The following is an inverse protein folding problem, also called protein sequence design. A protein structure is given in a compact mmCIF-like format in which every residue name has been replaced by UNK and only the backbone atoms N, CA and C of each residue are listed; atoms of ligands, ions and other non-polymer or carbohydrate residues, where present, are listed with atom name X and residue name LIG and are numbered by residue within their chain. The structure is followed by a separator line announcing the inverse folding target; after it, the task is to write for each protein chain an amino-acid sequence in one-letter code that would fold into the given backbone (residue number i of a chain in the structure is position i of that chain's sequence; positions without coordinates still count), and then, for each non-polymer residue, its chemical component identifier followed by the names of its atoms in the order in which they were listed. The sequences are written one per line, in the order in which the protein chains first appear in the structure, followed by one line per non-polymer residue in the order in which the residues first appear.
data_IF_771815886892
#
_entry.id   IF_771815886892
#
_cell.length_a   1.000
_cell.length_b   1.000
_cell.length_c   1.000
_cell.angle_alpha   90.00
_cell.angle_beta   90.00
_cell.angle_gamma   90.00
#
_symmetry.space_group_name_H-M   'P 1'
#
loop_
_entity.id
_entity.type
_entity.pdbx_description
1 polymer ?
#
# COMPACT_ATOMS: atom_id res chain seq x y z
N UNK A 1 -14.75 -22.04 -5.33
CA UNK A 1 -14.37 -21.48 -4.11
C UNK A 1 -15.45 -20.07 -3.57
N UNK A 2 -15.91 -20.19 -2.71
CA UNK A 2 -17.17 -19.07 -2.07
C UNK A 2 -16.39 -17.59 -2.40
N UNK A 3 -16.87 -16.48 -2.57
CA UNK A 3 -16.52 -15.37 -3.01
C UNK A 3 -17.08 -14.78 -1.55
N UNK A 4 -16.20 -13.50 -0.71
CA UNK A 4 -16.62 -12.71 0.46
C UNK A 4 -17.23 -11.58 -0.11
N UNK A 5 -18.05 -11.52 0.86
CA UNK A 5 -18.48 -10.56 1.12
C UNK A 5 -18.31 -8.92 1.71
N UNK A 6 -18.12 -8.09 1.19
CA UNK A 6 -17.47 -6.36 1.56
C UNK A 6 -17.34 -6.68 3.20
N UNK A 7 -18.80 -6.64 3.68
CA UNK A 7 -18.42 -6.73 5.04
C UNK A 7 -18.02 -7.62 6.27
N UNK A 8 -17.58 -8.88 5.60
CA UNK A 8 -16.92 -9.60 6.20
C UNK A 8 -15.24 -9.43 5.96
N UNK A 9 -15.13 -8.96 4.83
CA UNK A 9 -13.16 -8.22 4.63
C UNK A 9 -13.16 -7.14 5.24
N UNK A 10 -13.84 -6.24 6.27
CA UNK A 10 -13.07 -5.38 6.82
C UNK A 10 -11.82 -5.12 7.33
N UNK A 11 -11.72 -6.21 8.32
CA UNK A 11 -10.32 -6.59 9.38
C UNK A 11 -9.27 -6.84 8.67
N UNK A 12 -9.17 -8.00 6.95
CA UNK A 12 -8.14 -7.68 6.30
C UNK A 12 -7.97 -6.43 5.15
N UNK A 13 -9.10 -5.67 4.91
CA UNK A 13 -8.99 -4.19 4.26
C UNK A 13 -8.10 -3.41 5.08
N UNK A 14 -8.57 -3.07 6.60
CA UNK A 14 -8.19 -2.53 7.48
C UNK A 14 -6.28 -2.81 7.57
N UNK A 15 -5.98 -3.98 7.81
CA UNK A 15 -4.61 -4.52 7.63
C UNK A 15 -4.07 -3.74 6.83
N UNK A 16 -4.67 -3.73 5.42
CA UNK A 16 -4.04 -3.39 4.22
C UNK A 16 -3.62 -1.56 4.39
N UNK A 17 -4.62 -0.91 5.04
CA UNK A 17 -4.62 0.34 5.53
C UNK A 17 -3.27 0.66 6.27
N UNK A 18 -2.92 -0.19 7.05
CA UNK A 18 -1.70 -0.32 7.76
C UNK A 18 -0.29 -0.07 7.32
N UNK A 19 -0.52 -1.56 6.06
CA UNK A 19 0.51 -2.00 5.38
C UNK A 19 0.94 -1.04 4.47
N UNK A 20 -0.16 -0.34 3.90
CA UNK A 20 0.23 0.73 2.67
C UNK A 20 0.89 2.00 3.83
N UNK A 21 0.81 2.42 5.22
CA UNK A 21 1.45 3.34 5.45
C UNK A 21 2.74 2.43 5.95
N UNK A 22 3.16 1.40 6.65
CA UNK A 22 3.90 0.75 7.11
C UNK A 22 4.88 0.67 5.53
N UNK A 23 5.11 0.09 4.37
CA UNK A 23 5.74 0.00 3.05
C UNK A 23 6.35 1.78 2.76
N UNK A 24 5.03 2.58 3.23
CA UNK A 24 5.40 3.94 2.68
C UNK A 24 6.61 4.52 3.65
N UNK A 25 5.99 4.59 4.63
CA UNK A 25 7.21 5.22 5.99
C UNK A 25 8.43 4.94 5.33
N UNK A 26 8.74 3.24 5.24
CA UNK A 26 10.27 2.60 4.53
C UNK A 26 10.65 4.11 3.39
N UNK A 27 10.06 3.65 2.33
CA UNK A 27 10.13 4.38 0.74
C UNK A 27 10.82 5.73 1.36
N UNK A 28 9.73 6.62 1.88
CA UNK A 28 9.92 7.89 2.11
C UNK A 28 10.92 8.54 2.91
N UNK A 29 11.32 7.67 3.98
CA UNK A 29 12.33 7.94 4.80
C UNK A 29 13.74 7.84 3.38
N UNK A 30 13.63 6.82 2.71
CA UNK A 30 15.03 6.65 1.95
C UNK A 30 15.14 7.37 0.85
N UNK A 31 13.84 7.77 0.28
CA UNK A 31 14.30 8.39 -1.09
C UNK A 31 12.85 9.57 -1.35
N UNK A 32 12.73 9.82 -0.41
CA UNK A 32 11.18 10.91 -0.32
C UNK A 32 9.93 10.65 -1.11
N UNK A 33 10.26 9.48 -1.77
CA UNK A 33 8.94 8.56 -2.83
C UNK A 33 8.00 8.00 -1.78
N UNK A 34 6.67 7.86 -2.30
CA UNK A 34 5.56 7.55 -1.20
C UNK A 34 5.28 6.17 -2.38
N UNK A 35 5.52 4.77 -2.06
CA UNK A 35 5.67 4.10 -2.91
C UNK A 35 3.95 3.61 -3.23
N UNK A 36 3.04 3.91 -2.73
CA UNK A 36 1.60 3.87 -2.43
C UNK A 36 0.56 4.94 -3.15
N UNK A 37 1.48 6.31 -3.01
CA UNK A 37 0.58 7.64 -3.42
C UNK A 37 1.15 8.08 -4.89
N UNK A 38 0.51 7.51 -5.72
CA UNK A 38 1.02 8.05 -7.29
C UNK A 38 0.27 9.30 -7.52
N UNK A 39 -0.69 9.93 -6.89
CA UNK A 39 -0.74 11.24 -7.25
C UNK A 39 0.49 12.07 -6.66
N UNK A 40 1.19 12.28 -6.02
CA UNK A 40 2.47 12.95 -5.63
C UNK A 40 3.64 12.29 -6.78
N UNK A 41 3.68 11.11 -6.84
CA UNK A 41 4.97 10.50 -8.14
C UNK A 41 4.38 11.25 -9.30
N UNK A 42 3.10 11.19 -10.11
CA UNK A 42 2.70 12.29 -11.11
C UNK A 42 3.35 13.00 -11.49
N UNK A 43 2.64 14.11 -9.92
CA UNK A 43 3.29 15.37 -10.05
C UNK A 43 4.50 16.05 -10.27
N UNK A 44 5.43 15.15 -9.26
CA UNK A 44 6.53 15.26 -9.40
C UNK A 44 7.71 14.84 -10.96
N UNK A 45 6.78 13.90 -11.34
CA UNK A 45 7.53 13.59 -13.00
C UNK A 45 6.68 14.90 -13.76
N UNK A 46 5.92 15.47 -13.40
CA UNK A 46 5.32 16.85 -14.54
C UNK A 46 5.62 17.79 -14.30
N UNK A 47 6.07 18.16 -12.70
CA UNK A 47 7.69 19.15 -12.27
C UNK A 47 9.04 19.08 -13.48
N UNK A 48 9.10 17.46 -13.14
CA UNK A 48 10.96 17.44 -13.64
C UNK A 48 10.27 17.40 -15.60
N UNK A 49 9.82 17.05 -16.16
CA UNK A 49 9.12 17.33 -17.05
C UNK A 49 9.27 19.11 -18.05
N UNK A 50 8.44 19.69 -16.90
CA UNK A 50 8.53 21.20 -16.73
C UNK A 50 9.63 22.00 -16.65
N UNK A 51 10.55 21.51 -15.88
CA UNK A 51 11.93 22.05 -16.13
C UNK A 51 12.48 22.54 -17.53
N UNK A 52 12.19 21.31 -18.21
CA UNK A 52 13.09 21.13 -19.99
C UNK A 52 12.43 22.72 -20.30
N UNK A 53 11.34 23.15 -20.35
CA UNK A 53 10.88 24.26 -20.76
C UNK A 53 10.69 25.61 -20.02
N UNK A 54 11.39 25.74 -19.08
CA UNK A 54 12.06 26.91 -17.86
C UNK A 54 12.85 27.97 -18.61
N UNK A 55 12.38 29.21 -18.84
CA UNK A 55 13.15 30.00 -19.43
C UNK A 55 14.05 30.86 -18.88
N UNK A 56 15.38 30.68 -19.47
CA UNK A 56 16.45 30.99 -18.85
C UNK A 56 16.89 30.48 -17.48
N UNK A 57 16.27 29.28 -17.37
CA UNK A 57 17.13 28.37 -16.38
C UNK A 57 16.56 26.36 -16.60
N UNK A 58 16.83 26.66 -17.74
CA UNK A 58 16.17 25.05 -18.57
C UNK A 58 17.63 23.93 -17.93
N UNK A 59 16.64 23.03 -17.47
CA UNK A 59 17.44 21.95 -16.84
C UNK A 59 16.90 20.48 -17.43
N UNK A 60 18.14 19.99 -17.49
CA UNK A 60 17.60 18.83 -18.53
C UNK A 60 18.31 17.11 -17.78
N UNK A 61 18.55 17.55 -16.11
CA UNK A 61 18.77 16.38 -15.65
C UNK A 61 17.26 16.06 -14.78
N UNK A 62 17.84 14.64 -14.73
CA UNK A 62 16.99 13.83 -14.46
C UNK A 62 17.49 13.16 -13.34
N UNK A 63 16.82 14.04 -11.75
CA UNK A 63 17.41 13.76 -10.47
C UNK A 63 16.87 12.25 -9.69
N UNK A 64 17.63 11.77 -8.91
CA UNK A 64 17.26 10.74 -7.73
C UNK A 64 15.45 10.71 -7.32
N UNK A 65 15.55 12.10 -7.32
CA UNK A 65 13.81 12.01 -6.56
C UNK A 65 12.61 11.51 -8.07
N UNK A 66 13.28 12.44 -9.33
CA UNK A 66 12.50 11.96 -10.35
C UNK A 66 12.60 10.31 -11.25
N UNK A 67 13.72 9.48 -10.65
CA UNK A 67 13.98 8.66 -11.78
C UNK A 67 12.88 8.06 -10.07
N UNK A 68 13.18 7.95 -9.02
CA UNK A 68 12.05 6.96 -8.33
C UNK A 68 10.71 7.39 -8.05
N UNK A 69 10.15 8.56 -8.40
CA UNK A 69 8.76 8.35 -8.92
C UNK A 69 8.33 7.88 -10.17
N UNK A 70 9.29 7.59 -11.11
CA UNK A 70 9.35 7.08 -12.47
C UNK A 70 8.99 5.76 -11.66
N UNK A 71 10.25 5.38 -11.15
CA UNK A 71 10.03 3.97 -10.89
C UNK A 71 9.11 3.44 -10.46
N UNK A 72 8.41 4.29 -8.55
CA UNK A 72 7.30 4.01 -8.56
C UNK A 72 5.81 4.10 -9.05
N UNK A 73 5.42 5.02 -9.67
CA UNK A 73 4.18 4.70 -10.66
C UNK A 73 4.15 3.92 -11.72
N UNK A 74 5.49 3.10 -12.36
CA UNK A 74 5.56 2.36 -13.34
C UNK A 74 5.15 1.06 -12.66
N UNK A 75 6.14 0.76 -11.45
CA UNK A 75 5.93 -0.39 -10.91
C UNK A 75 4.27 -0.65 -10.54
N UNK A 76 4.14 0.73 -9.75
CA UNK A 76 2.47 0.69 -9.11
C UNK A 76 1.65 0.43 -10.31
N UNK A 77 1.40 0.91 -11.14
CA UNK A 77 0.31 0.89 -12.43
C UNK A 77 0.47 -0.86 -12.98
N UNK A 78 1.72 -1.45 -13.11
CA UNK A 78 1.98 -2.82 -13.03
C UNK A 78 1.98 -4.16 -12.47
N UNK A 79 1.71 -3.60 -10.73
CA UNK A 79 1.51 -4.42 -10.03
C UNK A 79 -0.24 -4.27 -9.82
N UNK A 80 -1.33 -3.30 -10.34
CA UNK A 80 -2.46 -3.09 -10.27
C UNK A 80 -3.08 -3.29 -11.49
N UNK A 81 -1.83 -3.65 -12.31
CA UNK A 81 -2.72 -4.58 -14.03
C UNK A 81 -2.62 -5.81 -13.59
N UNK A 82 -1.39 -6.32 -12.75
CA UNK A 82 -1.56 -7.98 -12.26
C UNK A 82 -2.73 -7.88 -11.63
N UNK A 83 -3.38 -7.28 -10.92
CA UNK A 83 -4.55 -7.50 -10.24
C UNK A 83 -5.81 -7.86 -11.13
N UNK A 84 -5.43 -7.71 -12.41
CA UNK A 84 -6.45 -8.01 -13.92
C UNK A 84 -6.86 -10.23 -13.47
N UNK A 85 -5.77 -10.61 -13.44
CA UNK A 85 -5.69 -12.12 -12.91
C UNK A 85 -6.90 -12.25 -12.03
N UNK A 86 -7.16 -11.76 -11.16
CA UNK A 86 -8.43 -11.87 -10.35
C UNK A 86 -9.58 -11.69 -11.31
N UNK A 87 -9.57 -11.06 -12.58
CA UNK A 87 -10.94 -11.05 -13.46
C UNK A 87 -11.50 -12.57 -13.96
N UNK A 88 -10.61 -13.05 -14.40
CA UNK A 88 -9.70 -14.89 -14.61
C UNK A 88 -10.89 -15.75 -13.39
N UNK A 89 -10.34 -15.53 -12.18
CA UNK A 89 -10.23 -16.51 -11.01
C UNK A 89 -11.74 -15.94 -9.93
N UNK A 90 -12.10 -14.58 -10.61
CA UNK A 90 -13.27 -14.15 -9.60
C UNK A 90 -12.06 -13.40 -8.70
N UNK A 91 -12.74 -12.33 -8.58
CA UNK A 91 -11.71 -11.18 -8.09
C UNK A 91 -12.20 -11.30 -6.27
N UNK A 92 -13.07 -11.54 -6.03
CA UNK A 92 -13.47 -11.83 -4.86
C UNK A 92 -13.61 -13.17 -3.78
N UNK A 93 -12.92 -13.82 -4.86
CA UNK A 93 -12.99 -15.69 -4.22
C UNK A 93 -12.00 -15.54 -3.17
N UNK A 94 -11.81 -16.19 -2.13
CA UNK A 94 -10.89 -16.59 -1.18
C UNK A 94 -9.46 -17.19 -1.49
N UNK A 95 -9.58 -17.69 -2.77
CA UNK A 95 -7.92 -18.28 -3.71
C UNK A 95 -7.54 -17.28 -3.89
N UNK A 96 -8.03 -15.67 -5.20
CA UNK A 96 -7.64 -15.04 -5.34
C UNK A 96 -7.31 -13.98 -4.52
N UNK A 97 -7.69 -13.43 -3.60
CA UNK A 97 -7.55 -12.86 -1.84
C UNK A 97 -6.60 -13.78 -1.35
N UNK A 98 -6.16 -14.70 -1.44
CA UNK A 98 -4.82 -15.34 -0.71
C UNK A 98 -3.81 -15.47 -1.55
N UNK A 99 -3.94 -15.62 -2.53
CA UNK A 99 -3.20 -15.59 -3.89
C UNK A 99 -2.31 -14.60 -4.42
N UNK A 100 -3.19 -13.28 -4.35
CA UNK A 100 -2.78 -11.98 -5.28
C UNK A 100 -1.93 -11.34 -3.66
N UNK A 101 -2.60 -11.43 -2.37
CA UNK A 101 -1.95 -11.21 -1.12
C UNK A 101 -0.24 -11.81 -1.05
N UNK A 102 -0.32 -13.04 -1.73
CA UNK A 102 0.78 -13.91 -1.33
C UNK A 102 1.94 -13.27 -2.30
N UNK A 103 1.47 -12.68 -3.49
CA UNK A 103 2.25 -11.87 -4.35
C UNK A 103 2.48 -10.40 -4.19
N UNK A 104 1.83 -10.31 -3.57
CA UNK A 104 2.44 -8.95 -2.64
C UNK A 104 3.29 -9.04 -1.88
N UNK A 105 3.29 -10.36 -0.83
CA UNK A 105 4.38 -10.84 -0.02
C UNK A 105 5.76 -10.89 -0.89
N UNK A 106 5.71 -11.53 -1.84
CA UNK A 106 6.34 -11.95 -2.43
C UNK A 106 7.30 -10.91 -3.27
N UNK A 107 6.61 -9.56 -3.32
CA UNK A 107 6.87 -8.62 -4.10
C UNK A 107 7.72 -7.62 -3.06
N UNK A 108 6.91 -8.34 -1.22
CA UNK A 108 7.84 -6.83 -0.60
C UNK A 108 9.04 -8.09 -0.09
N UNK A 109 8.93 -9.32 0.10
CA UNK A 109 10.54 -9.95 0.09
C UNK A 109 11.56 -9.71 -0.75
N UNK A 110 11.12 -9.85 -2.39
CA UNK A 110 11.86 -9.07 -3.10
C UNK A 110 12.50 -7.96 -2.99
N UNK A 111 11.70 -6.60 -2.48
CA UNK A 111 12.48 -5.48 -2.22
C UNK A 111 13.17 -5.75 -1.40
N UNK A 112 12.91 -6.45 -0.10
CA UNK A 112 13.80 -6.74 1.12
C UNK A 112 15.00 -7.18 0.88
N UNK A 113 15.30 -8.44 -0.08
CA UNK A 113 16.71 -8.82 -0.30
C UNK A 113 17.05 -8.17 -1.68
N UNK A 114 16.22 -6.83 -2.71
CA UNK A 114 17.22 -6.21 -3.33
C UNK A 114 17.40 -4.58 -2.43
N UNK A 115 17.03 -4.35 -1.26
CA UNK A 115 17.76 -3.23 -0.63
C UNK A 115 19.12 -3.65 0.62
N UNK A 116 18.71 -4.72 0.62
CA UNK A 116 19.86 -5.54 1.45
C UNK A 116 21.33 -5.88 0.56
N UNK A 117 21.14 -6.32 -0.87
CA UNK A 117 22.00 -6.13 -1.49
C UNK A 117 23.01 -5.17 -2.18
N UNK A 118 21.71 -4.13 -2.02
CA UNK A 118 22.33 -2.83 -2.35
C UNK A 118 23.16 -2.17 -2.09
N UNK A 119 23.58 -2.37 -0.50
CA UNK A 119 24.42 -1.41 0.37
C UNK A 119 24.07 -0.13 1.05
N UNK A 120 23.17 0.14 0.31
CA UNK A 120 21.87 1.46 0.75
C UNK A 120 21.75 1.64 2.20
N UNK A 121 22.19 2.67 2.50
CA UNK A 121 21.59 3.14 4.21
C UNK A 121 20.17 2.91 3.86
N UNK A 122 19.15 3.20 5.10
CA UNK A 122 17.96 3.18 5.47
C UNK A 122 17.25 4.29 5.48
N UNK A 123 17.78 5.32 5.96
CA UNK A 123 17.56 6.63 6.40
C UNK A 123 18.29 7.76 5.40
N UNK A 124 17.56 8.51 4.37
CA UNK A 124 18.26 9.62 3.89
C UNK A 124 18.72 10.45 5.21
N UNK A 125 19.67 11.42 5.26
CA UNK A 125 20.47 12.05 5.75
C UNK A 125 20.11 13.48 5.71
N UNK A 126 19.62 14.07 4.50
CA UNK A 126 18.75 15.48 3.86
C UNK A 126 18.21 14.87 2.57
N UNK A 127 17.21 16.29 3.25
CA UNK A 127 16.01 16.15 1.84
C UNK A 127 16.39 16.52 0.61
N UNK A 128 17.96 16.75 0.41
CA UNK A 128 18.57 16.59 -0.53
C UNK A 128 19.26 15.26 -1.30
N UNK A 129 19.13 15.00 -0.22
CA UNK A 129 20.69 13.51 -0.59
C UNK A 129 19.83 12.68 -0.11
N UNK A 130 19.45 11.86 -1.25
CA UNK A 130 18.58 10.65 -0.51
C UNK A 130 19.56 9.47 -0.84
N UNK A 131 19.38 8.48 0.19
CA UNK A 131 19.67 7.54 1.11
C UNK A 131 20.10 6.06 -0.34
N UNK A 132 18.89 5.88 -1.00
CA UNK A 132 18.99 5.01 -2.34
C UNK A 132 19.15 5.52 -3.68
N UNK A 133 20.43 5.24 -4.03
CA UNK A 133 21.21 5.53 -5.29
C UNK A 133 21.55 4.51 -6.04
N UNK A 134 21.74 2.93 -5.36
CA UNK A 134 21.99 2.08 -6.36
C UNK A 134 20.89 1.49 -6.97
N UNK A 135 21.38 1.13 -8.85
CA UNK A 135 20.31 0.54 -9.38
C UNK A 135 19.01 -0.26 -8.67
N UNK A 136 20.22 -1.12 -7.77
CA UNK A 136 19.25 -2.30 -7.20
C UNK A 136 18.49 -1.49 -5.72
N UNK A 137 18.75 -0.76 -5.27
CA UNK A 137 17.60 -0.21 -4.38
C UNK A 137 16.45 0.89 -5.38
N UNK A 138 16.40 1.32 -6.43
CA UNK A 138 15.49 1.40 -7.39
C UNK A 138 14.88 0.16 -7.79
N UNK A 139 15.10 -0.85 -7.94
CA UNK A 139 14.64 -2.06 -7.87
C UNK A 139 13.10 -2.66 -6.59
N UNK A 140 14.21 -2.12 -5.67
CA UNK A 140 13.63 -2.82 -4.25
C UNK A 140 12.21 -1.31 -4.08
N UNK A 141 12.58 -0.33 -4.50
CA UNK A 141 11.48 0.39 -4.51
C UNK A 141 9.98 0.29 -5.41
N UNK A 142 10.37 -0.21 -6.99
CA UNK A 142 9.69 -0.71 -7.82
C UNK A 142 9.23 -2.15 -7.37
N UNK A 143 9.53 -3.15 -6.58
CA UNK A 143 9.39 -4.46 -5.85
C UNK A 143 8.19 -3.45 -4.73
N UNK A 144 8.39 -2.70 -4.20
CA UNK A 144 7.51 -2.33 -2.93
C UNK A 144 6.24 -1.53 -3.56
N UNK A 145 6.44 -0.48 -4.55
CA UNK A 145 5.21 0.06 -5.14
C UNK A 145 4.53 -0.67 -6.10
N UNK A 146 5.28 -2.19 -6.32
CA UNK A 146 4.22 -3.13 -7.44
C UNK A 146 3.38 -3.46 -6.34
N UNK A 147 3.98 -4.03 -5.39
CA UNK A 147 3.05 -4.60 -4.06
C UNK A 147 1.89 -3.64 -3.83
N UNK A 148 2.06 -2.08 -3.39
CA UNK A 148 1.18 -1.67 -3.47
C UNK A 148 -0.46 -1.31 -4.55
N UNK A 149 0.35 -1.63 -5.75
CA UNK A 149 -0.44 -1.07 -7.08
C UNK A 149 -1.51 -2.70 -6.65
N UNK A 150 -0.35 -3.64 -6.23
CA UNK A 150 -2.00 -5.05 -6.60
C UNK A 150 -2.57 -4.90 -5.10
N UNK A 151 -2.46 -4.48 -4.28
CA UNK A 151 -3.26 -4.44 -2.55
C UNK A 151 -4.36 -3.19 -3.41
N UNK A 152 -3.91 -2.23 -4.03
CA UNK A 152 -5.20 -1.49 -4.19
C UNK A 152 -6.22 -1.71 -5.20
N UNK A 153 -5.67 -2.52 -6.33
CA UNK A 153 -6.86 -2.68 -7.21
C UNK A 153 -7.55 -4.01 -6.55
N UNK A 154 -6.73 -4.79 -5.27
CA UNK A 154 -7.47 -6.04 -5.06
C UNK A 154 -8.63 -5.51 -3.91
N UNK A 155 -8.00 -4.42 -2.93
CA UNK A 155 -9.27 -3.73 -2.06
C UNK A 155 -10.10 -2.86 -2.72
N UNK A 156 -10.06 -2.17 -3.90
CA UNK A 156 -10.81 -1.79 -4.79
C UNK A 156 -11.78 -2.80 -5.25
N UNK A 157 -11.43 -4.00 -5.57
CA UNK A 157 -12.48 -5.17 -5.92
C UNK A 157 -13.30 -5.45 -5.22
N UNK A 158 -12.84 -5.97 -4.02
CA UNK A 158 -13.39 -6.27 -2.94
C UNK A 158 -15.27 -4.81 -2.73
N UNK A 159 -14.68 -4.00 -2.95
CA UNK A 159 -15.20 -2.64 -2.98
C UNK A 159 -16.43 -2.86 -1.27
N UNK A 160 -15.75 -2.69 -0.42
CA UNK A 160 -16.18 -2.29 1.27
C UNK A 160 -16.35 -0.47 1.31
N UNK A 161 -16.54 -0.61 2.83
CA UNK A 161 -16.01 1.48 3.01
C UNK A 161 -14.73 1.74 3.00
N UNK A 162 -13.81 0.41 2.49
CA UNK A 162 -12.36 0.78 2.49
C UNK A 162 -11.51 0.44 0.73
N UNK A 163 -12.70 0.83 0.26
CA UNK A 163 -12.68 0.78 -1.22
C UNK A 163 -11.07 1.17 -1.69
N UNK A 164 -10.56 1.97 -1.13
CA UNK A 164 -9.34 2.18 -0.83
C UNK A 164 -8.27 2.12 -0.26
N UNK A 165 -7.96 0.70 -0.46
CA UNK A 165 -6.48 0.65 1.09
C UNK A 165 -5.52 1.56 1.11
N UNK A 166 -5.45 2.31 -0.35
CA UNK A 166 -3.96 3.67 -0.25
C UNK A 166 -4.16 4.88 -0.27
N UNK A 167 -5.76 5.03 -1.34
CA UNK A 167 -5.86 6.26 -1.49
C UNK A 167 -6.92 7.11 -0.16
N UNK A 168 -5.89 7.20 1.02
CA UNK A 168 -6.61 8.26 2.10
C UNK A 168 -7.01 9.17 2.18
N UNK A 169 -6.75 9.78 1.17
CA UNK A 169 -7.52 11.26 0.82
C UNK A 169 -9.36 11.33 0.63
N UNK A 170 -9.74 10.50 -0.14
CA UNK A 170 -10.95 10.10 -0.36
C UNK A 170 -11.18 9.81 1.06
N UNK A 171 -10.51 8.62 1.35
CA UNK A 171 -11.61 8.52 2.75
C UNK A 171 -11.78 9.46 4.03
N UNK A 172 -10.59 10.19 4.05
CA UNK A 172 -10.90 11.78 4.92
C UNK A 172 -11.60 12.65 4.58
N UNK A 173 -12.19 12.96 3.00
CA UNK A 173 -13.20 13.75 2.63
C UNK A 173 -14.50 12.96 2.79
N UNK A 174 -14.68 11.65 2.65
CA UNK A 174 -15.71 10.97 3.09
C UNK A 174 -15.89 10.92 4.54
N UNK A 175 -15.07 11.04 5.45
CA UNK A 175 -15.26 11.01 6.90
C UNK A 175 -15.62 12.51 7.44
N UNK A 176 -15.70 13.45 6.31
CA UNK A 176 -15.92 15.18 6.67
C UNK A 176 -17.28 15.26 6.47
N UNK A 177 -17.63 14.75 5.23
CA UNK A 177 -18.92 14.36 4.54
C UNK A 177 -19.91 13.09 4.96
N UNK A 178 -19.52 12.94 6.11
CA UNK A 178 -20.61 11.75 6.76
C UNK A 178 -21.11 12.16 7.50
N UNK A 179 -22.77 12.23 7.38
CA UNK A 179 -24.08 13.11 8.04
C UNK A 179 -23.99 12.56 9.96
N UNK A 180 -23.45 11.39 10.07
CA UNK A 180 -23.29 11.02 11.01
C UNK A 180 -22.50 11.07 12.18
N UNK A 181 -21.09 12.32 11.15
CA UNK A 181 -19.83 12.26 12.38
C UNK A 181 -19.87 12.60 13.50
N UNK A 182 -20.52 13.41 14.15
CA UNK A 182 -20.71 13.58 15.50
C UNK A 182 -21.40 12.43 16.43
N UNK A 183 -22.50 11.98 15.85
CA UNK A 183 -22.74 10.83 16.39
C UNK A 183 -21.96 10.13 17.25
N UNK A 184 -22.30 9.76 18.89
CA UNK A 184 -21.85 9.13 19.89
C UNK A 184 -21.83 7.41 19.92
N UNK A 185 -22.77 7.05 19.06
CA UNK A 185 -22.84 5.49 18.90
C UNK A 185 -22.15 5.00 18.09
N UNK A 186 -21.67 3.42 18.11
CA UNK A 186 -20.72 3.10 16.66
C UNK A 186 -21.70 2.80 15.29
N UNK A 187 -21.45 3.89 14.25
CA UNK A 187 -21.59 4.45 12.86
C UNK A 187 -20.81 3.32 12.05
N UNK A 188 -20.85 2.21 11.43
CA UNK A 188 -19.68 1.47 10.52
C UNK A 188 -19.28 2.02 9.33
N UNK A 189 -20.22 3.16 8.60
CA UNK A 189 -19.37 4.21 7.67
C UNK A 189 -18.44 4.84 7.97
N UNK A 190 -18.71 5.58 9.37
CA UNK A 190 -17.76 6.87 9.89
C UNK A 190 -16.77 6.04 10.59
N UNK A 191 -17.09 4.80 11.44
CA UNK A 191 -16.15 4.77 12.31
C UNK A 191 -15.16 3.91 11.19
N UNK A 192 -15.24 2.99 10.40
CA UNK A 192 -14.48 2.44 9.73
C UNK A 192 -13.47 3.22 8.92
N UNK A 193 -14.02 4.23 8.25
CA UNK A 193 -13.04 5.22 8.14
C UNK A 193 -11.98 6.02 8.73
N UNK A 194 -12.57 6.28 10.25
CA UNK A 194 -11.40 6.55 11.16
C UNK A 194 -10.20 5.56 12.10
N UNK A 195 -11.06 4.31 11.83
CA UNK A 195 -10.06 3.24 11.87
C UNK A 195 -8.87 3.14 10.59
N UNK A 196 -9.42 3.60 9.43
CA UNK A 196 -8.71 3.07 8.62
C UNK A 196 -7.24 3.97 8.34
N UNK A 197 -7.50 5.18 8.86
CA UNK A 197 -6.75 6.53 9.00
C UNK A 197 -6.00 6.03 9.97
N UNK A 198 -6.37 5.95 11.70
CA UNK A 198 -5.41 5.19 12.51
C UNK A 198 -4.36 4.43 12.03
N UNK A 199 -4.78 3.16 11.48
CA UNK A 199 -4.01 1.70 10.92
C UNK A 199 -3.57 2.24 9.88
N UNK A 200 -3.09 3.36 9.11
CA UNK A 200 -2.58 3.87 8.30
C UNK A 200 -1.17 4.97 8.73
N UNK A 201 -1.79 5.48 9.77
CA UNK A 201 -1.04 6.37 10.75
C UNK A 201 0.04 5.06 11.42
N UNK A 202 -0.78 4.01 12.21
CA UNK A 202 0.35 3.37 12.99
C UNK A 202 1.05 2.56 12.15
N UNK A 203 0.76 2.16 11.20
CA UNK A 203 1.92 1.32 10.06
C UNK A 203 2.95 2.30 9.89
N UNK A 204 2.34 3.38 8.86
CA UNK A 204 3.76 4.82 9.27
C UNK A 204 4.64 4.37 10.13
N UNK A 205 3.70 4.93 11.65
CA UNK A 205 4.66 4.68 12.75
C UNK A 205 5.58 3.56 13.40
N UNK A 206 5.22 2.48 13.24
CA UNK A 206 5.44 0.96 13.17
C UNK A 206 6.72 1.03 12.45
N UNK A 207 6.36 1.18 11.25
CA UNK A 207 7.17 0.55 9.86
C UNK A 207 8.71 1.73 10.44
N UNK A 208 8.54 3.37 11.11
CA UNK A 208 9.73 3.83 10.83
C UNK A 208 10.43 3.56 12.18
N UNK A 209 9.40 2.85 13.06
CA UNK A 209 10.64 2.64 14.13
C UNK A 209 11.11 1.43 14.12
N UNK A 210 10.89 0.25 13.53
CA UNK A 210 11.50 -0.95 13.38
C UNK A 210 12.25 -0.83 12.30
N UNK A 211 12.13 0.02 11.08
CA UNK A 211 13.64 0.80 10.18
C UNK A 211 14.53 1.31 11.03
N UNK A 212 14.54 1.64 12.15
CA UNK A 212 15.29 2.58 13.27
C UNK A 212 16.44 1.61 13.56
N UNK A 213 15.77 0.24 13.73
CA UNK A 213 16.23 -0.34 14.72
C UNK A 213 16.85 -1.38 14.07
N UNK A 214 16.57 -2.17 12.23
CA UNK A 214 17.08 -3.13 11.79
C UNK A 214 16.79 -2.34 10.32
N UNK A 215 16.98 -1.94 10.16
CA UNK A 215 17.17 -0.72 8.61
C UNK A 215 16.24 -1.57 7.80
N UNK A 216 16.41 -0.81 6.48
CA UNK A 216 15.00 -1.12 5.29
C UNK A 216 14.91 -2.49 5.09
N UNK A 217 15.91 -3.10 4.60
CA UNK A 217 15.70 -4.71 4.96
C UNK A 217 15.27 -5.29 5.86
N UNK A 218 15.30 -5.06 7.03
CA UNK A 218 14.41 -5.91 8.30
C UNK A 218 13.01 -5.34 7.77
N UNK A 219 12.78 -4.42 7.87
CA UNK A 219 11.62 -3.84 8.30
C UNK A 219 10.68 -4.13 6.85
N UNK A 220 11.33 -4.40 5.97
CA UNK A 220 10.71 -5.02 4.82
C UNK A 220 10.57 -6.58 4.68
N UNK A 221 11.22 -6.99 5.67
CA UNK A 221 11.32 -8.79 5.72
C UNK A 221 9.99 -8.73 7.01
N UNK A 222 9.83 -7.96 7.84
CA UNK A 222 9.21 -7.98 8.91
C UNK A 222 7.77 -7.93 7.91
N UNK A 223 7.25 -6.96 7.07
CA UNK A 223 6.53 -6.58 6.33
C UNK A 223 6.03 -7.48 5.27
N UNK A 224 6.99 -8.45 5.51
CA UNK A 224 6.59 -9.78 4.12
C UNK A 224 6.33 -10.61 5.31
N UNK A 225 6.21 -10.97 6.82
CA UNK A 225 5.64 -11.47 7.60
C UNK A 225 4.37 -11.06 7.61
N UNK A 226 4.03 -9.66 8.03
CA UNK A 226 2.72 -9.44 8.16
C UNK A 226 1.52 -9.56 6.45
N UNK A 227 2.41 -9.88 5.78
CA UNK A 227 1.39 -9.67 4.30
C UNK A 227 1.32 -11.40 4.54
N UNK A 228 2.14 -12.52 4.60
CA UNK A 228 1.98 -13.86 4.92
C UNK A 228 0.95 -13.67 5.69
N UNK A 229 0.75 -13.55 6.57
CA UNK A 229 -0.62 -13.41 7.92
C UNK A 229 -1.53 -12.95 7.18
N UNK A 230 -1.97 -11.89 6.86
CA UNK A 230 -2.71 -11.25 6.11
C UNK A 230 -3.46 -12.26 5.02
N UNK A 231 -2.75 -12.61 3.92
CA UNK A 231 -2.54 -13.88 2.70
C UNK A 231 -3.70 -15.23 3.83
N UNK A 232 -2.75 -15.88 4.57
CA UNK A 232 -3.59 -16.96 5.26
C UNK A 232 -4.94 -15.93 5.96
N UNK A 233 -5.02 -15.14 6.28
CA UNK A 233 -5.93 -14.72 7.17
C UNK A 233 -7.22 -14.93 6.14
N UNK A 234 -7.39 -14.40 4.59
CA UNK A 234 -8.45 -14.62 3.53
C UNK A 234 -8.72 -15.83 3.48
N UNK A 235 -8.25 -16.84 3.56
CA UNK A 235 -8.78 -18.30 3.63
C UNK A 235 -9.54 -18.55 4.45
N UNK A 236 -9.70 -18.04 6.14
CA UNK A 236 -10.81 -18.19 7.00
C UNK A 236 -11.42 -16.93 6.92
N UNK A 237 -11.35 -16.14 6.08
CA UNK A 237 -13.15 -15.09 5.94
C UNK A 237 -13.94 -15.66 5.62
N UNK A 238 -15.23 -15.33 5.96
CA UNK A 238 -16.01 -16.02 5.84
C UNK A 238 -17.71 -15.89 6.88
N UNK A 239 -18.76 -16.17 6.46
CA UNK A 239 -20.11 -15.90 7.19
C UNK A 239 -19.60 -16.34 8.51
N UNK A 240 -20.44 -14.67 9.33
CA UNK A 240 -20.00 -15.09 11.09
C UNK A 240 -20.83 -16.19 11.46
N UNK A 241 -20.18 -17.29 11.87
CA UNK A 241 -21.17 -18.08 12.56
C UNK A 241 -22.14 -18.04 13.62
N UNK A 242 -22.68 -16.92 13.90
CA UNK A 242 -23.45 -16.26 14.59
C UNK A 242 -25.06 -16.24 13.45
N UNK A 243 -24.38 -15.68 12.31
CA UNK A 243 -25.47 -15.47 10.81
C UNK A 243 -25.82 -17.16 10.37
N UNK A 244 -25.26 -17.89 10.22
CA UNK A 244 -24.82 -19.22 9.88
C UNK A 244 -26.04 -19.93 10.73
N UNK A 245 -26.19 -19.92 11.98
CA UNK A 245 -27.20 -20.62 12.49
C UNK A 245 -28.55 -19.94 12.55
N UNK A 246 -28.52 -18.64 12.23
CA UNK A 246 -29.93 -18.52 11.97
C UNK A 246 -30.78 -18.46 10.54
N UNK A 247 -29.79 -18.73 9.57
CA UNK A 247 -30.29 -19.09 8.30
C UNK A 247 -30.56 -20.63 8.42
N UNK A 248 -29.84 -21.22 9.36
CA UNK A 248 -30.48 -22.95 9.24
C UNK A 248 -31.70 -23.34 9.85
N UNK A 249 -32.18 -22.34 10.17
CA UNK A 249 -33.41 -22.43 11.25
C UNK A 249 -34.43 -22.05 10.49
N UNK A 250 -34.55 -21.23 9.92
CA UNK A 250 -35.40 -20.78 8.67
C UNK A 250 -35.37 -21.90 7.31
#
# INVERSE_FOLDING_TARGET
MSSVKAEWASAPLIAYCFMTGYIDAIGFTAVFVWPGFQTGNSVQLALAIARLFQPGQTDFSFRPPDRAALVSLLTFIFGAFLGRIGDRMGPKTRAWLFLGTMIQALFTMAAAVCIWQSGNASVASDRGDPAWTAPLAYVALGFMSASLGLQGIIGKRVNGQFATTIVLTTIWCELMADPKLFNKSWVITRDHKIVAIICLFLGGFIGRAILDSIGSAGALGVGTGFRVVIAVWWLFVGEPKAQAKTAEKN
#
